data_IF_965384424653
#
_entry.id   IF_965384424653
#
_cell.length_a   1.000
_cell.length_b   1.000
_cell.length_c   1.000
_cell.angle_alpha   90.00
_cell.angle_beta   90.00
_cell.angle_gamma   90.00
#
_symmetry.space_group_name_H-M   'P 1'
#
loop_
_entity.id
_entity.type
_entity.pdbx_description
1 polymer ?
#
# COMPACT_ATOMS: atom_id res chain seq x y z
N UNK A 1 10.58 -27.20 -18.31
CA UNK A 1 10.10 -27.27 -17.25
C UNK A 1 11.36 -27.63 -16.04
N UNK A 2 11.84 -27.99 -15.49
CA UNK A 2 12.90 -28.79 -14.88
C UNK A 2 11.97 -29.33 -13.52
N UNK A 3 12.59 -30.86 -13.44
CA UNK A 3 11.73 -31.87 -12.62
C UNK A 3 11.93 -30.84 -11.13
N UNK A 4 10.87 -31.07 -10.46
CA UNK A 4 10.75 -30.86 -9.24
C UNK A 4 11.73 -31.17 -8.01
N UNK A 5 12.01 -32.10 -8.29
CA UNK A 5 13.26 -32.41 -7.12
C UNK A 5 14.65 -31.67 -7.81
N UNK A 6 14.95 -31.73 -8.90
CA UNK A 6 16.03 -30.40 -9.41
C UNK A 6 16.07 -29.29 -8.90
N UNK A 7 14.50 -28.80 -9.04
CA UNK A 7 14.67 -27.20 -8.78
C UNK A 7 14.58 -27.28 -6.77
N UNK A 8 14.23 -28.26 -6.02
CA UNK A 8 14.23 -28.34 -5.04
C UNK A 8 16.19 -28.37 -4.75
N UNK A 9 16.68 -29.72 -4.95
CA UNK A 9 18.12 -29.39 -4.77
C UNK A 9 18.93 -28.59 -4.89
N UNK A 10 18.54 -27.77 -6.56
CA UNK A 10 19.19 -26.30 -6.30
C UNK A 10 19.04 -25.23 -5.78
N UNK A 11 17.77 -25.33 -5.02
CA UNK A 11 17.34 -24.01 -4.41
C UNK A 11 18.35 -24.48 -2.91
N UNK A 12 17.99 -26.00 -2.54
CA UNK A 12 18.88 -26.25 -1.73
C UNK A 12 20.66 -25.71 -1.42
N UNK A 13 20.47 -25.98 -2.58
CA UNK A 13 22.46 -25.76 -2.60
C UNK A 13 22.25 -23.73 -2.83
N UNK A 14 21.35 -23.04 -3.48
CA UNK A 14 21.72 -21.69 -3.10
C UNK A 14 21.01 -21.31 -1.64
N UNK A 15 20.19 -22.26 -0.60
CA UNK A 15 20.06 -21.53 0.42
C UNK A 15 21.79 -21.93 1.60
N UNK A 16 22.11 -22.66 1.36
CA UNK A 16 23.48 -22.95 2.15
C UNK A 16 24.06 -22.00 1.69
N UNK A 17 24.31 -21.83 0.53
CA UNK A 17 25.97 -20.98 -0.35
C UNK A 17 25.43 -19.27 -0.56
N UNK A 18 24.17 -18.96 -0.90
CA UNK A 18 23.94 -17.76 -0.93
C UNK A 18 23.74 -17.31 -2.31
N UNK A 19 23.15 -16.58 -2.70
CA UNK A 19 22.64 -15.97 -3.97
C UNK A 19 24.21 -15.55 -5.12
N UNK A 20 25.06 -14.95 -4.25
CA UNK A 20 26.36 -14.56 -4.67
C UNK A 20 27.00 -15.41 -5.63
N UNK A 21 27.71 -16.55 -4.14
CA UNK A 21 28.67 -17.65 -4.55
C UNK A 21 27.51 -18.74 -5.45
N UNK A 22 26.72 -18.71 -5.20
CA UNK A 22 26.12 -19.58 -6.47
C UNK A 22 25.78 -19.33 -7.90
N UNK A 23 25.71 -17.87 -8.06
CA UNK A 23 25.88 -17.40 -9.38
C UNK A 23 26.98 -17.03 -9.76
N UNK A 24 27.98 -17.34 -8.81
CA UNK A 24 29.76 -17.33 -9.45
C UNK A 24 29.84 -18.66 -10.06
N UNK A 25 29.02 -19.47 -9.49
CA UNK A 25 29.30 -21.27 -10.18
C UNK A 25 28.27 -21.37 -11.09
N UNK A 26 27.46 -21.26 -11.19
CA UNK A 26 26.14 -21.27 -12.35
C UNK A 26 25.61 -19.76 -13.06
N UNK A 27 26.83 -19.07 -13.66
CA UNK A 27 26.14 -17.63 -14.18
C UNK A 27 24.99 -17.77 -15.14
N UNK A 28 24.39 -16.78 -15.15
CA UNK A 28 22.86 -16.51 -16.14
C UNK A 28 23.17 -16.92 -17.65
N UNK A 29 24.76 -16.37 -18.14
CA UNK A 29 24.43 -16.72 -19.19
C UNK A 29 24.09 -16.07 -20.37
N UNK A 30 23.19 -14.89 -20.13
CA UNK A 30 22.48 -14.02 -21.03
C UNK A 30 22.62 -13.71 -22.41
N UNK A 31 23.89 -13.46 -22.48
CA UNK A 31 24.69 -13.03 -23.53
C UNK A 31 24.78 -14.00 -24.84
N UNK A 32 24.57 -15.58 -24.73
CA UNK A 32 24.28 -16.35 -25.65
C UNK A 32 23.25 -15.72 -26.80
N UNK A 33 23.85 -15.81 -28.07
CA UNK A 33 22.96 -16.03 -29.32
C UNK A 33 21.88 -17.39 -28.84
N UNK A 34 22.54 -18.74 -28.83
CA UNK A 34 21.38 -19.65 -28.73
C UNK A 34 20.53 -19.65 -27.15
N UNK A 35 19.45 -19.17 -27.21
CA UNK A 35 18.57 -19.26 -25.65
C UNK A 35 18.64 -20.48 -24.95
N UNK A 36 19.06 -21.51 -25.53
CA UNK A 36 19.38 -23.04 -25.04
C UNK A 36 20.35 -22.93 -24.04
N UNK A 37 21.46 -22.26 -24.47
CA UNK A 37 22.85 -22.46 -23.13
C UNK A 37 22.18 -21.28 -21.94
N UNK A 38 20.83 -20.34 -22.23
CA UNK A 38 21.10 -19.50 -21.12
C UNK A 38 20.30 -20.08 -19.85
N UNK A 39 20.83 -19.73 -19.25
CA UNK A 39 20.17 -20.30 -17.31
C UNK A 39 19.49 -19.70 -17.27
N UNK A 40 17.99 -19.10 -17.86
CA UNK A 40 17.04 -18.87 -17.60
C UNK A 40 15.93 -19.57 -16.99
N UNK A 41 16.71 -20.78 -16.83
CA UNK A 41 15.34 -21.88 -15.72
C UNK A 41 15.65 -22.22 -14.44
N UNK A 42 17.15 -20.87 -14.00
CA UNK A 42 17.48 -20.86 -12.82
C UNK A 42 16.84 -19.55 -11.86
N UNK A 43 15.96 -18.63 -12.52
CA UNK A 43 15.26 -17.29 -12.43
C UNK A 43 14.27 -17.69 -11.20
N UNK A 44 13.13 -18.70 -11.32
CA UNK A 44 12.54 -19.35 -10.61
C UNK A 44 13.05 -19.96 -9.59
N UNK A 45 14.18 -20.37 -9.03
CA UNK A 45 15.28 -20.69 -8.11
C UNK A 45 15.31 -19.96 -7.77
N UNK A 46 16.24 -18.74 -7.50
CA UNK A 46 16.67 -17.40 -7.50
C UNK A 46 15.40 -16.69 -6.73
N UNK A 47 14.35 -16.85 -7.76
CA UNK A 47 13.01 -16.29 -6.57
C UNK A 47 12.45 -16.62 -5.65
N UNK A 48 12.60 -17.99 -5.31
CA UNK A 48 11.88 -18.89 -4.34
C UNK A 48 12.56 -18.60 -3.53
N UNK A 49 14.41 -18.83 -3.60
CA UNK A 49 14.94 -19.28 -2.47
C UNK A 49 15.81 -18.51 -1.71
N UNK A 50 16.44 -17.19 -2.73
CA UNK A 50 17.07 -16.37 -2.11
C UNK A 50 16.83 -15.34 -0.85
N UNK A 51 17.07 -15.21 0.04
CA UNK A 51 17.46 -14.53 1.24
C UNK A 51 18.45 -14.07 2.09
N UNK A 52 18.97 -12.93 2.36
CA UNK A 52 19.94 -12.30 3.07
C UNK A 52 21.29 -12.04 2.04
N UNK A 53 20.77 -12.00 0.47
CA UNK A 53 21.54 -11.14 -0.57
C UNK A 53 22.25 -10.12 -0.46
N UNK A 54 23.55 -9.54 -1.31
CA UNK A 54 23.40 -8.14 -1.11
C UNK A 54 22.72 -7.71 -2.01
N UNK A 55 21.81 -6.32 -1.81
CA UNK A 55 21.85 -5.52 -2.79
C UNK A 55 22.45 -5.12 -3.88
N UNK A 56 23.81 -4.35 -3.28
CA UNK A 56 24.68 -3.88 -4.28
C UNK A 56 24.90 -5.04 -4.95
N UNK A 57 24.55 -6.73 -4.83
CA UNK A 57 24.91 -7.31 -6.43
C UNK A 57 23.55 -7.84 -6.58
N UNK A 58 22.60 -7.33 -6.51
CA UNK A 58 21.44 -7.35 -7.03
C UNK A 58 21.44 -5.84 -8.27
N UNK A 59 22.37 -4.60 -7.96
CA UNK A 59 22.52 -3.46 -8.30
C UNK A 59 23.58 -4.18 -9.59
N UNK A 60 24.97 -4.48 -9.06
CA UNK A 60 25.88 -4.57 -9.93
C UNK A 60 25.95 -6.14 -10.90
N UNK A 61 25.19 -6.97 -10.77
CA UNK A 61 24.94 -8.28 -11.40
C UNK A 61 23.66 -8.43 -12.33
N UNK A 62 22.57 -8.34 -11.20
CA UNK A 62 21.26 -7.89 -12.15
C UNK A 62 21.14 -6.84 -13.17
N UNK A 63 20.90 -5.70 -11.98
CA UNK A 63 20.90 -4.29 -13.27
C UNK A 63 21.78 -4.33 -14.34
N UNK A 64 22.79 -4.43 -14.18
CA UNK A 64 23.80 -4.47 -15.13
C UNK A 64 23.11 -5.31 -16.48
N UNK A 65 22.91 -6.49 -16.25
CA UNK A 65 22.22 -7.29 -17.42
C UNK A 65 21.05 -6.88 -18.13
N UNK A 66 20.44 -5.98 -17.48
CA UNK A 66 19.28 -5.62 -18.12
C UNK A 66 19.85 -4.47 -18.88
N UNK A 67 20.96 -3.23 -18.74
CA UNK A 67 21.32 -2.48 -18.99
C UNK A 67 21.94 -2.93 -20.53
N UNK A 68 22.60 -4.22 -20.02
CA UNK A 68 23.44 -4.58 -21.91
C UNK A 68 21.97 -4.87 -22.58
N UNK A 69 21.10 -5.89 -22.18
CA UNK A 69 20.34 -6.39 -22.85
C UNK A 69 19.45 -5.33 -23.72
N UNK A 70 18.92 -3.99 -22.93
CA UNK A 70 18.60 -3.46 -23.72
C UNK A 70 19.30 -2.31 -24.25
N UNK A 71 20.30 -2.75 -24.85
CA UNK A 71 21.13 -2.55 -25.52
C UNK A 71 21.27 -3.40 -27.21
N UNK A 72 21.19 -4.09 -26.78
CA UNK A 72 21.56 -5.27 -27.77
C UNK A 72 20.17 -5.92 -28.83
N UNK A 73 18.89 -5.43 -28.09
CA UNK A 73 17.71 -6.93 -29.58
C UNK A 73 16.43 -6.19 -28.69
N UNK A 74 15.96 -5.45 -30.39
CA UNK A 74 14.36 -5.10 -30.29
C UNK A 74 13.74 -6.51 -30.58
N UNK A 75 13.44 -6.93 -29.55
CA UNK A 75 12.59 -7.96 -29.95
C UNK A 75 11.79 -8.33 -28.82
N UNK A 76 10.30 -9.10 -29.21
CA UNK A 76 9.48 -9.46 -27.92
C UNK A 76 9.14 -10.35 -26.82
N UNK A 77 11.28 -10.91 -26.62
CA UNK A 77 11.48 -11.89 -26.21
C UNK A 77 11.96 -10.80 -24.84
N UNK A 78 12.45 -9.81 -25.41
CA UNK A 78 13.32 -9.66 -24.13
C UNK A 78 12.46 -9.05 -22.80
N UNK A 79 10.80 -8.46 -23.50
CA UNK A 79 10.32 -7.94 -22.12
C UNK A 79 9.45 -9.06 -21.18
N UNK A 80 9.78 -9.81 -21.59
CA UNK A 80 9.74 -11.00 -20.63
C UNK A 80 10.56 -11.41 -19.49
N UNK A 81 11.66 -11.29 -19.97
CA UNK A 81 13.25 -11.50 -19.64
C UNK A 81 13.64 -10.70 -17.94
N UNK A 82 13.22 -9.24 -19.00
CA UNK A 82 13.59 -8.07 -18.28
C UNK A 82 12.98 -8.50 -16.76
N UNK A 83 11.12 -8.51 -17.09
CA UNK A 83 10.25 -8.68 -16.31
C UNK A 83 10.85 -9.68 -15.12
N UNK A 84 10.96 -10.76 -15.71
CA UNK A 84 11.97 -12.21 -14.74
C UNK A 84 12.82 -11.30 -13.46
N UNK A 85 13.72 -10.82 -14.76
CA UNK A 85 14.79 -10.73 -13.83
C UNK A 85 14.73 -9.29 -12.61
N UNK A 86 13.25 -8.47 -12.90
CA UNK A 86 12.94 -7.57 -11.76
C UNK A 86 11.99 -8.30 -10.91
N UNK A 87 11.51 -9.49 -11.30
CA UNK A 87 10.78 -10.07 -10.46
C UNK A 87 11.31 -11.25 -8.89
N UNK A 88 12.96 -11.05 -9.19
CA UNK A 88 14.08 -11.61 -8.70
C UNK A 88 13.81 -9.90 -7.45
N UNK A 89 14.11 -8.87 -7.49
CA UNK A 89 14.10 -7.83 -6.25
C UNK A 89 13.67 -8.10 -5.44
N UNK A 90 11.98 -8.42 -5.20
CA UNK A 90 11.28 -9.08 -3.46
C UNK A 90 12.09 -9.98 -2.76
N UNK A 91 12.80 -10.83 -3.73
CA UNK A 91 13.53 -12.29 -2.85
C UNK A 91 15.07 -11.23 -2.18
N UNK A 92 15.31 -10.47 -3.23
CA UNK A 92 16.85 -9.78 -2.82
C UNK A 92 16.50 -8.88 -1.54
N UNK A 93 15.17 -7.89 -1.59
CA UNK A 93 14.58 -7.29 -0.31
C UNK A 93 14.55 -8.46 0.94
N UNK A 94 14.42 -9.51 0.49
CA UNK A 94 14.00 -10.38 1.65
C UNK A 94 15.65 -10.07 2.47
N UNK A 95 15.56 -10.24 4.12
CA UNK A 95 16.49 -9.91 4.89
C UNK A 95 17.97 -9.26 4.11
N UNK A 96 17.94 -8.37 3.37
CA UNK A 96 19.70 -7.84 2.84
C UNK A 96 20.82 -7.64 4.02
N UNK A 97 21.99 -7.78 3.56
CA UNK A 97 22.58 -7.60 4.22
C UNK A 97 23.60 -6.35 4.55
N UNK A 98 23.21 -5.40 2.95
CA UNK A 98 23.88 -4.24 3.45
C UNK A 98 23.03 -3.19 2.90
N UNK A 99 21.73 -3.36 3.35
CA UNK A 99 20.82 -2.34 3.01
C UNK A 99 21.55 -0.64 3.73
N UNK A 100 21.95 -0.79 4.34
CA UNK A 100 22.03 0.51 5.11
C UNK A 100 23.09 1.33 3.99
N UNK A 101 24.17 0.65 3.92
CA UNK A 101 25.47 1.06 2.64
C UNK A 101 24.34 1.62 1.23
N UNK A 102 23.66 0.01 0.62
CA UNK A 102 24.07 -0.06 -0.59
C UNK A 102 22.73 0.18 -0.97
N UNK A 103 21.44 0.51 -0.41
CA UNK A 103 20.22 1.20 -0.94
C UNK A 103 19.56 2.19 -1.92
N UNK A 104 20.74 3.15 -0.81
CA UNK A 104 20.76 4.71 -1.80
C UNK A 104 21.42 4.76 -3.10
N UNK A 105 22.41 3.85 -3.59
CA UNK A 105 22.69 3.72 -4.97
C UNK A 105 21.68 2.87 -6.05
N UNK A 106 20.67 2.12 -5.38
CA UNK A 106 19.81 1.61 -5.87
C UNK A 106 18.62 2.75 -6.47
N UNK A 107 18.05 4.12 -5.41
CA UNK A 107 17.26 4.78 -5.70
C UNK A 107 17.15 5.45 -7.20
N UNK A 108 18.00 5.93 -7.59
CA UNK A 108 17.77 6.15 -9.22
C UNK A 108 17.21 4.99 -10.44
N UNK A 109 17.98 4.19 -9.89
CA UNK A 109 17.74 3.07 -11.39
C UNK A 109 15.77 2.36 -10.85
N UNK A 110 15.79 2.30 -9.62
CA UNK A 110 14.25 1.98 -9.06
C UNK A 110 12.85 3.37 -9.53
N UNK A 111 13.53 4.47 -9.03
CA UNK A 111 12.74 5.96 -9.54
C UNK A 111 12.57 5.53 -11.16
N UNK A 112 13.41 5.45 -12.15
CA UNK A 112 13.43 5.33 -13.68
C UNK A 112 13.00 4.45 -13.86
N UNK A 113 12.57 3.34 -13.34
CA UNK A 113 11.65 2.13 -13.86
C UNK A 113 10.32 2.24 -12.86
N UNK A 114 10.04 2.97 -12.09
CA UNK A 114 8.58 3.17 -11.65
C UNK A 114 8.19 4.53 -12.51
N UNK A 115 9.21 5.19 -13.08
CA UNK A 115 8.36 6.25 -13.69
C UNK A 115 8.02 5.68 -15.96
N UNK A 116 9.16 4.44 -15.95
CA UNK A 116 9.30 4.12 -17.47
C UNK A 116 8.66 2.39 -17.57
N UNK A 117 8.19 1.94 -17.29
CA UNK A 117 8.28 0.48 -16.80
C UNK A 117 6.72 0.23 -16.12
N UNK A 118 5.68 0.28 -16.16
CA UNK A 118 4.30 0.10 -15.25
C UNK A 118 4.10 -1.37 -15.20
N UNK A 119 4.67 -2.40 -15.79
CA UNK A 119 4.81 -3.52 -15.63
C UNK A 119 5.51 -4.01 -14.36
N UNK A 120 6.53 -3.49 -13.81
CA UNK A 120 7.13 -3.39 -12.97
C UNK A 120 7.27 -2.64 -10.95
N UNK A 121 6.36 -2.08 -11.65
CA UNK A 121 5.59 -0.75 -10.81
C UNK A 121 5.14 -1.72 -9.44
N UNK A 122 4.43 -3.09 -9.76
CA UNK A 122 4.32 -3.32 -8.27
C UNK A 122 4.72 -4.96 -7.67
N UNK A 123 6.50 -4.68 -8.32
CA UNK A 123 7.49 -5.49 -7.79
C UNK A 123 7.97 -4.35 -7.19
N UNK A 124 8.36 -3.44 -7.50
CA UNK A 124 9.09 -2.14 -6.70
C UNK A 124 8.38 -2.03 -5.58
N UNK A 125 6.83 -1.74 -5.35
CA UNK A 125 6.63 -1.67 -4.30
C UNK A 125 6.18 -2.39 -3.47
N UNK A 126 6.25 -4.24 -3.85
CA UNK A 126 6.18 -5.05 -3.02
C UNK A 126 7.69 -4.96 -2.24
N UNK A 127 8.74 -4.78 -2.88
CA UNK A 127 10.47 -4.88 -2.50
C UNK A 127 10.27 -4.04 -1.64
N UNK A 128 10.03 -2.51 -1.23
CA UNK A 128 10.40 -1.42 -0.68
C UNK A 128 9.10 -1.47 0.88
N UNK A 129 7.95 -1.99 0.33
CA UNK A 129 6.93 -3.10 1.30
C UNK A 129 7.91 -3.50 2.30
N UNK A 130 8.87 -4.85 1.81
CA UNK A 130 9.28 -5.70 2.30
C UNK A 130 10.07 -4.92 3.32
N UNK A 131 11.23 -4.34 2.93
CA UNK A 131 12.32 -3.28 3.58
C UNK A 131 12.11 -2.64 4.59
N UNK A 132 10.64 -1.91 4.51
CA UNK A 132 10.57 -1.50 5.23
C UNK A 132 9.26 -2.34 6.41
N UNK A 133 8.64 -2.86 6.15
CA UNK A 133 7.92 -3.85 7.14
C UNK A 133 8.98 -4.44 8.14
N UNK A 134 9.77 -5.28 7.45
CA UNK A 134 11.01 -6.58 8.18
C UNK A 134 11.55 -5.49 9.52
N UNK A 135 12.10 -4.32 8.97
CA UNK A 135 12.74 -3.72 9.87
C UNK A 135 12.30 -3.35 11.24
N UNK A 136 10.72 -2.35 10.39
CA UNK A 136 10.03 -2.21 11.71
C UNK A 136 9.55 -3.20 12.62
N UNK A 137 9.25 -4.31 12.02
CA UNK A 137 9.21 -5.00 12.76
C UNK A 137 9.80 -5.61 14.19
N UNK A 138 11.54 -5.74 13.65
CA UNK A 138 12.81 -5.80 14.27
C UNK A 138 12.57 -4.81 15.68
N UNK A 139 12.44 -3.53 15.37
CA UNK A 139 12.19 -2.42 16.28
C UNK A 139 11.19 -2.31 17.18
N UNK A 140 9.68 -3.04 16.72
CA UNK A 140 8.38 -2.88 17.55
C UNK A 140 8.59 -4.41 18.62
N UNK A 141 10.04 -5.21 18.16
CA UNK A 141 9.74 -6.47 19.20
C UNK A 141 9.04 -7.26 18.50
N UNK A 142 8.41 -7.28 17.67
CA UNK A 142 6.94 -8.29 16.98
C UNK A 142 8.31 -9.26 16.13
N UNK A 143 9.28 -9.83 16.60
CA UNK A 143 10.15 -11.46 16.21
C UNK A 143 9.12 -12.50 16.80
N UNK A 144 8.77 -13.23 15.67
CA UNK A 144 7.85 -14.19 15.59
C UNK A 144 9.47 -15.26 15.55
N UNK A 145 10.70 -15.36 16.82
CA UNK A 145 11.36 -16.45 16.64
C UNK A 145 10.75 -18.11 16.56
N UNK A 146 9.24 -18.23 17.06
CA UNK A 146 9.23 -19.55 17.09
C UNK A 146 8.60 -19.92 16.25
N UNK A 147 8.45 -19.32 14.72
CA UNK A 147 7.65 -20.02 13.76
C UNK A 147 8.79 -20.94 13.24
N UNK A 148 8.57 -22.51 14.07
CA UNK A 148 8.81 -23.98 13.02
C UNK A 148 9.02 -24.36 11.65
N UNK A 149 9.08 -23.30 10.71
CA UNK A 149 8.96 -23.98 9.52
C UNK A 149 10.11 -22.40 9.06
N UNK A 150 10.83 -21.36 9.52
CA UNK A 150 11.61 -21.06 8.82
C UNK A 150 12.86 -21.23 8.38
N UNK A 151 13.24 -21.24 7.17
CA UNK A 151 14.52 -22.11 6.69
C UNK A 151 15.65 -21.45 6.91
N UNK A 152 16.69 -22.21 6.93
CA UNK A 152 17.94 -21.87 7.62
C UNK A 152 18.20 -20.69 7.21
N UNK A 153 18.27 -20.70 6.01
CA UNK A 153 19.05 -19.22 5.60
C UNK A 153 18.07 -18.10 6.06
N UNK A 154 16.86 -17.93 6.07
CA UNK A 154 16.14 -16.84 6.72
C UNK A 154 16.95 -16.26 7.99
N UNK A 155 16.70 -17.87 8.80
CA UNK A 155 17.33 -17.72 10.32
C UNK A 155 18.80 -16.83 10.20
N UNK A 156 19.77 -17.32 9.52
CA UNK A 156 21.14 -16.61 9.46
C UNK A 156 20.66 -15.23 9.16
N UNK A 157 20.04 -14.78 7.96
CA UNK A 157 20.09 -13.77 7.41
C UNK A 157 18.97 -12.56 8.60
N UNK A 158 18.27 -12.98 9.13
CA UNK A 158 17.61 -12.15 10.74
C UNK A 158 18.86 -12.51 11.43
N UNK A 159 19.45 -12.97 12.10
CA UNK A 159 20.55 -12.97 13.02
C UNK A 159 21.70 -11.54 12.83
N UNK A 160 21.00 -11.10 12.15
CA UNK A 160 22.04 -9.44 11.20
C UNK A 160 21.44 -8.38 11.92
N UNK A 161 20.25 -8.75 11.66
CA UNK A 161 18.66 -7.75 11.69
C UNK A 161 18.90 -7.20 13.36
N UNK A 162 19.50 -6.75 14.01
CA UNK A 162 19.80 -5.95 15.60
C UNK A 162 18.88 -4.78 15.06
N UNK A 163 18.98 -4.54 16.32
CA UNK A 163 17.47 -2.92 16.85
C UNK A 163 18.19 -1.80 16.00
N UNK A 164 20.41 -2.22 16.25
CA UNK A 164 20.72 -1.06 15.79
C UNK A 164 21.11 -0.94 13.92
N UNK A 165 21.06 -2.42 13.60
CA UNK A 165 21.07 -2.45 12.00
C UNK A 165 19.72 -2.35 10.96
N UNK A 166 19.09 -2.89 12.15
CA UNK A 166 17.05 -2.20 11.66
C UNK A 166 17.06 -0.25 11.42
N UNK A 167 17.55 -0.26 12.46
CA UNK A 167 17.49 1.54 12.38
C UNK A 167 18.24 1.89 11.54
N UNK A 168 19.50 1.43 11.05
CA UNK A 168 20.26 1.77 10.50
C UNK A 168 19.58 2.14 8.64
N UNK A 169 19.15 0.57 8.51
CA UNK A 169 18.48 0.17 7.19
C UNK A 169 17.40 1.28 6.99
N UNK A 170 16.41 1.54 7.71
CA UNK A 170 15.55 2.41 7.66
C UNK A 170 15.68 3.32 7.83
N UNK A 171 17.27 4.50 8.47
CA UNK A 171 17.57 5.51 7.63
C UNK A 171 18.11 5.63 6.71
N UNK A 172 18.48 4.73 5.88
CA UNK A 172 18.81 4.39 4.46
C UNK A 172 17.98 5.12 3.89
N UNK A 173 16.58 4.23 3.88
CA UNK A 173 15.07 4.02 3.19
C UNK A 173 14.60 5.15 3.47
N UNK A 174 14.75 5.69 4.59
CA UNK A 174 14.19 7.02 5.06
C UNK A 174 14.64 8.61 3.92
N UNK A 175 16.31 8.60 3.83
CA UNK A 175 16.99 9.09 3.02
C UNK A 175 16.48 9.38 1.80
N UNK A 176 15.79 8.03 1.44
CA UNK A 176 15.24 7.75 -0.24
C UNK A 176 13.86 8.03 -0.44
N UNK A 177 12.87 8.40 0.79
CA UNK A 177 11.73 8.45 0.72
C UNK A 177 10.90 9.77 -0.40
N UNK A 178 11.67 10.93 0.19
CA UNK A 178 11.11 12.18 -0.66
C UNK A 178 10.64 11.13 -2.12
N UNK A 179 11.97 11.21 -2.64
CA UNK A 179 12.40 11.07 -4.52
C UNK A 179 11.18 9.40 -4.86
N UNK A 180 10.82 8.57 -3.64
CA UNK A 180 9.95 7.03 -4.20
C UNK A 180 8.30 8.27 -3.86
N UNK A 181 8.39 9.07 -2.99
CA UNK A 181 6.98 9.60 -2.45
C UNK A 181 6.80 10.42 -3.69
N UNK A 182 7.78 11.20 -4.26
CA UNK A 182 7.68 11.92 -5.83
C UNK A 182 6.96 11.26 -6.49
N UNK A 183 7.09 10.20 -6.72
CA UNK A 183 7.38 8.79 -7.89
C UNK A 183 6.06 8.65 -7.88
N UNK A 184 6.13 7.83 -6.80
CA UNK A 184 4.83 7.08 -6.22
C UNK A 184 3.62 7.88 -6.55
N UNK A 185 3.65 9.02 -5.60
CA UNK A 185 2.28 9.90 -6.02
C UNK A 185 1.95 10.48 -7.35
N UNK A 186 3.01 10.98 -8.11
CA UNK A 186 2.56 11.23 -9.29
C UNK A 186 1.91 10.02 -10.68
N UNK A 187 2.70 8.42 -10.04
CA UNK A 187 2.43 7.53 -11.20
C UNK A 187 1.02 7.33 -10.53
N UNK A 188 0.18 7.08 -8.60
CA UNK A 188 -1.03 6.70 -8.17
C UNK A 188 -1.81 7.50 -9.26
N UNK A 189 -1.85 9.40 -9.03
CA UNK A 189 -2.92 10.10 -9.80
C UNK A 189 -2.79 10.21 -11.56
N UNK A 190 -1.69 9.27 -11.95
CA UNK A 190 -2.19 8.51 -13.67
C UNK A 190 -2.49 7.34 -13.64
N UNK A 191 -2.53 6.57 -12.88
CA UNK A 191 -2.77 5.16 -13.23
C UNK A 191 -4.62 5.14 -13.42
N UNK A 192 -5.08 4.44 -14.29
CA UNK A 192 -6.44 4.44 -14.17
C UNK A 192 -7.00 3.13 -13.76
N UNK A 193 -6.38 1.99 -12.98
CA UNK A 193 -6.79 0.73 -12.48
C UNK A 193 -6.58 0.61 -11.01
N UNK A 194 -6.81 0.14 -10.09
CA UNK A 194 -6.70 0.25 -8.44
C UNK A 194 -5.15 -0.04 -8.27
N UNK A 195 -4.72 1.09 -7.71
CA UNK A 195 -3.63 1.63 -7.77
C UNK A 195 -3.13 1.09 -5.79
N UNK A 196 -3.71 -0.07 -5.21
CA UNK A 196 -3.83 -0.68 -4.21
C UNK A 196 -1.71 -0.69 -3.69
N UNK A 197 -1.34 -1.43 -4.19
CA UNK A 197 -0.22 -1.45 -4.19
C UNK A 197 0.73 -0.03 -4.52
N UNK A 198 0.69 0.88 -4.98
CA UNK A 198 1.25 2.55 -5.02
C UNK A 198 0.53 2.79 -3.41
N UNK A 199 -0.71 2.85 -3.18
CA UNK A 199 -1.04 3.50 -2.22
C UNK A 199 -0.87 2.75 -0.91
N UNK A 200 -0.44 1.28 -0.64
CA UNK A 200 -0.23 0.84 0.82
C UNK A 200 1.46 1.15 0.49
N UNK A 201 2.41 1.10 -0.68
CA UNK A 201 3.98 1.72 -0.47
C UNK A 201 3.85 3.23 0.05
N UNK A 202 2.84 4.36 -0.32
CA UNK A 202 3.35 5.58 0.17
C UNK A 202 2.83 5.33 1.25
N UNK A 203 1.78 4.67 1.77
CA UNK A 203 1.59 4.66 3.57
C UNK A 203 2.67 4.03 4.21
N UNK A 204 3.59 3.03 3.39
CA UNK A 204 4.58 2.80 4.35
C UNK A 204 5.74 3.22 4.36
N UNK A 205 5.98 4.13 3.45
CA UNK A 205 6.95 5.25 3.38
C UNK A 205 6.43 7.00 4.19
N UNK A 206 5.46 7.06 3.78
CA UNK A 206 4.88 8.43 4.96
C UNK A 206 4.56 7.83 6.27
N UNK A 207 5.34 6.75 6.96
CA UNK A 207 5.26 6.57 8.06
C UNK A 207 6.59 6.70 8.89
N UNK A 208 7.59 6.54 7.41
CA UNK A 208 9.42 6.61 8.05
C UNK A 208 10.14 7.96 7.54
N UNK A 209 8.97 8.18 6.72
CA UNK A 209 10.06 9.91 6.13
C UNK A 209 10.20 10.79 7.36
N UNK A 210 10.57 12.08 7.25
CA UNK A 210 10.61 13.05 7.87
C UNK A 210 9.25 13.80 8.07
N UNK A 211 8.58 14.33 9.11
CA UNK A 211 7.06 14.78 9.22
C UNK A 211 6.89 15.91 8.38
N UNK A 212 8.18 16.65 7.80
CA UNK A 212 8.36 17.92 7.16
C UNK A 212 7.96 17.42 5.73
N UNK A 213 8.76 16.50 5.29
CA UNK A 213 8.28 16.01 3.79
C UNK A 213 6.58 15.08 3.81
N UNK A 214 5.95 14.82 4.65
CA UNK A 214 4.90 13.85 4.35
C UNK A 214 3.81 15.34 4.30
N UNK A 215 4.44 16.11 5.57
CA UNK A 215 3.44 17.35 5.21
C UNK A 215 3.05 17.94 3.98
N UNK A 216 4.65 18.45 3.67
CA UNK A 216 4.49 18.95 2.36
C UNK A 216 3.27 18.31 1.32
N UNK A 217 3.95 17.04 1.22
CA UNK A 217 2.93 16.18 0.37
C UNK A 217 1.85 16.16 0.56
N UNK A 218 1.07 16.17 1.82
CA UNK A 218 -0.49 16.58 2.02
C UNK A 218 -0.56 17.64 1.54
N UNK A 219 -0.44 18.68 2.29
CA UNK A 219 -0.93 19.98 1.68
C UNK A 219 -1.20 19.81 -0.25
N UNK A 220 -0.16 19.55 -0.38
CA UNK A 220 -0.05 19.52 -2.31
C UNK A 220 -1.13 18.58 -2.47
N UNK A 221 -1.58 18.05 -2.06
CA UNK A 221 -2.25 16.78 -2.05
C UNK A 221 -4.10 17.30 -1.36
N UNK A 222 -4.03 17.85 -0.37
CA UNK A 222 -5.12 18.70 0.04
C UNK A 222 -5.49 20.11 -0.95
N UNK A 223 -4.75 20.80 -1.00
CA UNK A 223 -4.75 22.03 -2.27
C UNK A 223 -5.46 21.54 -3.56
N UNK A 224 -4.81 20.61 -4.29
CA UNK A 224 -5.27 20.03 -5.23
C UNK A 224 -6.92 19.18 -5.28
N UNK A 225 -7.53 18.54 -4.17
CA UNK A 225 -8.47 17.88 -3.73
C UNK A 225 -9.57 19.21 -3.66
N UNK A 226 -9.05 19.80 -2.76
CA UNK A 226 -9.90 21.43 -2.72
C UNK A 226 -10.25 22.11 -4.28
N UNK A 227 -9.59 22.28 -4.97
CA UNK A 227 -9.42 22.71 -6.74
C UNK A 227 -10.16 21.93 -6.88
N UNK A 228 -10.04 20.36 -7.32
CA UNK A 228 -11.02 19.90 -8.02
C UNK A 228 -12.46 19.43 -7.38
N UNK A 229 -12.56 19.26 -6.01
CA UNK A 229 -13.69 19.69 -5.24
C UNK A 229 -14.82 21.11 -5.86
N UNK A 230 -14.19 22.05 -5.75
CA UNK A 230 -14.83 23.37 -6.49
C UNK A 230 -15.17 23.24 -7.75
N UNK A 231 -14.21 23.07 -8.74
CA UNK A 231 -14.41 22.63 -9.96
C UNK A 231 -15.66 21.57 -10.18
N UNK A 232 -16.10 20.50 -9.33
CA UNK A 232 -16.67 19.98 -9.72
C UNK A 232 -18.28 20.54 -9.13
N UNK A 233 -18.22 21.06 -8.10
CA UNK A 233 -19.71 21.90 -7.70
C UNK A 233 -20.21 22.90 -8.61
N UNK A 234 -18.78 23.76 -9.13
CA UNK A 234 -18.96 24.54 -9.88
C UNK A 234 -19.86 24.37 -11.19
N UNK A 235 -19.28 23.29 -12.16
CA UNK A 235 -20.03 22.30 -13.45
C UNK A 235 -21.18 21.73 -12.75
N UNK A 236 -21.71 21.43 -11.45
CA UNK A 236 -23.22 21.01 -11.27
C UNK A 236 -23.78 22.34 -10.96
N UNK A 237 -23.34 23.18 -10.65
CA UNK A 237 -24.53 24.43 -10.69
C UNK A 237 -24.77 24.95 -11.81
N UNK A 238 -23.58 24.97 -13.11
CA UNK A 238 -23.69 25.53 -14.43
C UNK A 238 -24.17 24.52 -15.43
N UNK A 239 -25.06 23.12 -15.07
CA UNK A 239 -26.24 22.21 -15.56
C UNK A 239 -27.29 22.37 -15.08
N UNK A 240 -27.49 22.89 -13.57
CA UNK A 240 -28.80 23.35 -13.34
C UNK A 240 -29.30 24.80 -13.81
N UNK A 241 -28.53 25.22 -14.58
CA UNK A 241 -28.72 26.66 -15.34
C UNK A 241 -29.43 26.69 -16.53
N UNK A 242 -28.73 25.48 -17.29
CA UNK A 242 -28.82 25.47 -18.96
C UNK A 242 -29.17 24.01 -19.27
N UNK A 243 -30.82 23.96 -19.30
CA UNK A 243 -30.96 23.38 -20.00
C UNK A 243 -31.89 23.14 -21.09
N UNK A 244 -29.97 22.45 -21.92
CA UNK A 244 -30.39 21.62 -23.38
C UNK A 244 -28.55 20.89 -23.13
N UNK A 245 -29.23 19.52 -23.57
CA UNK A 245 -27.68 19.01 -23.51
C UNK A 245 -26.87 18.72 -24.86
N UNK A 246 -25.83 18.48 -24.43
CA UNK A 246 -24.68 18.00 -25.52
C UNK A 246 -23.72 17.32 -24.87
N UNK A 247 -23.32 16.15 -25.05
CA UNK A 247 -22.03 15.55 -25.15
C UNK A 247 -20.73 15.93 -23.77
N UNK A 248 -21.24 16.34 -22.60
CA UNK A 248 -19.91 16.85 -21.77
C UNK A 248 -19.93 16.00 -20.47
N UNK A 249 -20.72 14.63 -20.63
CA UNK A 249 -20.34 13.59 -19.79
C UNK A 249 -18.94 13.16 -19.00
N UNK A 250 -18.41 13.18 -19.87
CA UNK A 250 -17.08 12.81 -19.87
C UNK A 250 -15.59 13.59 -19.00
N UNK A 251 -16.34 14.98 -18.56
CA UNK A 251 -15.31 15.57 -17.70
C UNK A 251 -15.91 15.20 -16.09
N UNK A 252 -17.42 15.25 -16.05
CA UNK A 252 -17.75 14.91 -14.66
C UNK A 252 -17.33 13.97 -14.21
N UNK A 253 -17.54 12.48 -14.80
CA UNK A 253 -16.50 11.08 -14.40
C UNK A 253 -15.19 11.22 -14.48
N UNK A 254 -14.24 12.39 -14.80
CA UNK A 254 -13.08 12.47 -15.08
C UNK A 254 -12.38 13.42 -13.49
N UNK A 255 -13.17 13.73 -13.13
CA UNK A 255 -13.45 14.93 -11.86
C UNK A 255 -13.62 14.28 -10.86
N UNK A 256 -14.41 13.52 -10.51
CA UNK A 256 -15.13 12.43 -9.82
C UNK A 256 -14.07 11.43 -9.71
N UNK A 257 -13.20 10.93 -10.70
CA UNK A 257 -12.10 9.81 -10.41
C UNK A 257 -11.13 10.22 -9.96
N UNK A 258 -10.27 11.76 -10.08
CA UNK A 258 -9.54 12.61 -9.63
C UNK A 258 -9.70 13.11 -8.02
N UNK A 259 -10.60 13.23 -8.11
CA UNK A 259 -10.97 13.56 -6.85
C UNK A 259 -11.24 12.34 -5.55
N UNK A 260 -11.47 11.36 -6.43
CA UNK A 260 -11.05 9.75 -5.44
C UNK A 260 -10.23 9.40 -5.26
N UNK A 261 -9.32 9.74 -6.09
CA UNK A 261 -7.77 9.46 -5.96
C UNK A 261 -6.83 10.34 -4.99
N UNK A 262 -7.33 11.51 -5.20
CA UNK A 262 -6.75 12.22 -4.15
C UNK A 262 -7.40 12.30 -2.45
N UNK A 263 -8.23 11.29 -2.58
CA UNK A 263 -8.90 11.05 -1.07
C UNK A 263 -7.79 9.86 -0.62
N UNK A 264 -8.00 8.62 -1.35
CA UNK A 264 -7.09 7.64 -1.22
C UNK A 264 -5.54 7.86 -1.19
N UNK A 265 -5.01 9.01 -2.04
CA UNK A 265 -3.54 9.61 -1.48
C UNK A 265 -3.49 10.37 -0.44
N UNK A 266 -4.63 11.14 0.04
CA UNK A 266 -4.24 11.70 1.18
C UNK A 266 -4.50 10.98 2.41
N UNK A 267 -5.04 9.80 2.43
CA UNK A 267 -4.92 8.95 3.59
C UNK A 267 -3.83 7.79 3.48
N UNK A 268 -3.82 7.63 2.07
CA UNK A 268 -2.15 7.31 2.21
C UNK A 268 -1.01 8.02 3.28
N UNK A 269 -0.69 9.08 3.20
CA UNK A 269 -0.08 9.84 4.00
C UNK A 269 -0.01 9.45 5.71
N UNK A 270 -1.55 9.14 6.08
CA UNK A 270 -2.06 9.54 7.37
C UNK A 270 -0.44 9.01 8.75
N UNK A 271 -0.07 7.82 8.14
CA UNK A 271 0.84 7.76 9.50
C UNK A 271 1.92 8.11 9.39
N UNK A 272 2.27 9.71 8.65
CA UNK A 272 3.31 10.57 8.81
C UNK A 272 2.59 12.09 9.34
N UNK A 273 1.10 11.81 9.53
CA UNK A 273 0.49 13.10 9.87
C UNK A 273 0.55 13.55 10.91
N UNK A 274 0.50 14.97 11.58
CA UNK A 274 0.31 14.93 13.45
C UNK A 274 -1.50 15.41 12.74
N UNK A 275 -1.67 15.82 14.53
CA UNK A 275 -3.25 15.98 14.88
C UNK A 275 -3.89 17.46 14.09
N UNK A 276 -3.01 18.76 13.51
CA UNK A 276 -3.60 19.46 12.81
C UNK A 276 -4.32 19.10 11.64
N UNK A 277 -2.80 18.12 10.98
CA UNK A 277 -3.59 17.44 9.66
C UNK A 277 -4.41 16.14 9.31
N UNK A 278 -4.61 15.15 10.72
CA UNK A 278 -5.34 15.02 10.81
C UNK A 278 -7.17 15.31 10.64
N UNK A 279 -6.93 16.54 11.75
CA UNK A 279 -8.24 17.48 11.83
C UNK A 279 -9.05 17.66 10.27
N UNK A 280 -7.31 18.44 9.67
CA UNK A 280 -7.76 19.35 8.23
C UNK A 280 -8.43 18.25 7.48
N UNK A 281 -7.93 16.68 7.47
CA UNK A 281 -8.27 15.73 6.41
C UNK A 281 -9.89 15.28 6.53
N UNK A 282 -9.91 15.04 7.98
CA UNK A 282 -11.53 15.13 8.63
C UNK A 282 -12.05 16.18 8.12
N UNK A 283 -12.06 17.32 8.31
CA UNK A 283 -12.84 18.77 7.70
C UNK A 283 -13.13 18.31 6.06
N UNK A 284 -12.04 18.09 4.89
CA UNK A 284 -12.64 17.61 3.90
C UNK A 284 -13.11 16.54 3.61
N UNK A 285 -13.32 15.45 4.39
CA UNK A 285 -13.76 14.29 4.34
C UNK A 285 -15.44 14.63 5.11
N UNK A 286 -15.90 15.42 5.59
CA UNK A 286 -17.02 15.56 6.01
C UNK A 286 -18.35 15.37 5.28
N UNK A 287 -18.00 16.79 4.69
CA UNK A 287 -18.53 16.99 3.12
C UNK A 287 -19.04 15.79 2.44
N UNK A 288 -17.66 15.19 2.23
CA UNK A 288 -17.96 14.56 0.89
C UNK A 288 -18.64 12.85 1.62
N UNK A 289 -19.16 13.13 2.18
CA UNK A 289 -20.00 11.74 3.09
C UNK A 289 -21.31 12.05 2.58
N UNK A 290 -21.50 13.18 2.24
CA UNK A 290 -23.28 13.07 1.53
C UNK A 290 -22.44 13.72 -0.18
N UNK A 291 -22.09 13.41 -0.26
CA UNK A 291 -21.35 13.17 -2.04
C UNK A 291 -22.40 12.89 -3.06
N UNK A 292 -23.20 13.65 -3.68
CA UNK A 292 -24.57 13.18 -4.78
C UNK A 292 -23.76 11.78 -5.30
N UNK A 293 -21.85 11.81 -5.31
CA UNK A 293 -21.21 10.62 -6.35
C UNK A 293 -20.73 9.46 -5.35
N UNK A 294 -21.43 8.66 -5.44
CA UNK A 294 -21.24 7.55 -4.48
C UNK A 294 -20.08 6.86 -4.71
N UNK A 295 -18.96 7.12 -5.74
CA UNK A 295 -17.67 6.66 -5.96
C UNK A 295 -17.29 7.71 -5.01
N UNK A 296 -17.35 9.03 -4.76
CA UNK A 296 -17.16 9.88 -3.58
C UNK A 296 -17.12 9.93 -2.47
N UNK A 297 -18.84 9.54 -1.78
CA UNK A 297 -19.22 8.93 -0.61
C UNK A 297 -18.45 7.51 -0.41
N UNK A 298 -18.17 6.72 -1.14
CA UNK A 298 -17.16 5.88 -0.78
C UNK A 298 -15.93 5.67 -0.18
N UNK A 299 -14.96 6.88 -1.05
CA UNK A 299 -13.76 7.05 -0.85
C UNK A 299 -13.78 7.63 0.99
N UNK A 300 -14.81 8.53 0.66
CA UNK A 300 -15.16 9.64 1.90
C UNK A 300 -15.09 9.04 3.20
N UNK A 301 -15.80 7.62 3.51
CA UNK A 301 -16.08 6.41 4.40
C UNK A 301 -14.51 6.15 4.74
N UNK A 302 -14.13 5.42 3.25
CA UNK A 302 -13.14 4.48 3.54
C UNK A 302 -11.27 5.43 4.20
N UNK A 303 -11.39 6.71 4.23
CA UNK A 303 -10.61 7.94 4.29
C UNK A 303 -11.08 7.80 5.79
N UNK A 304 -12.19 8.09 6.21
CA UNK A 304 -13.04 8.26 7.78
C UNK A 304 -12.44 6.62 8.69
N UNK A 305 -13.15 5.38 7.91
CA UNK A 305 -12.74 4.23 8.83
C UNK A 305 -10.97 4.31 9.46
N UNK A 306 -10.76 4.96 7.87
CA UNK A 306 -8.84 4.55 8.42
C UNK A 306 -8.07 5.26 9.35
N UNK A 307 -9.10 6.83 9.91
CA UNK A 307 -8.64 7.73 10.98
C UNK A 307 -8.80 6.98 11.74
N UNK A 308 -10.11 6.62 12.11
CA UNK A 308 -10.84 5.63 13.05
C UNK A 308 -9.93 4.54 13.97
N UNK A 309 -9.42 3.48 12.61
CA UNK A 309 -8.80 2.57 13.61
C UNK A 309 -7.26 3.13 13.79
N UNK A 310 -6.83 4.14 12.86
CA UNK A 310 -4.97 4.25 13.43
C UNK A 310 -5.08 5.78 14.29
N UNK A 311 -5.85 6.60 14.58
CA UNK A 311 -5.67 7.69 15.21
C UNK A 311 -6.66 7.55 16.46
N UNK A 312 -6.65 6.72 17.36
CA UNK A 312 -7.19 6.43 18.96
C UNK A 312 -7.56 7.69 19.77
N UNK A 313 -6.48 8.70 19.47
CA UNK A 313 -6.53 10.44 19.96
C UNK A 313 -7.69 10.93 19.47
N UNK A 314 -7.24 10.67 18.41
CA UNK A 314 -8.42 11.70 17.14
C UNK A 314 -9.72 11.30 17.77
N UNK A 315 -10.02 10.07 17.62
CA UNK A 315 -11.33 9.15 17.52
C UNK A 315 -11.56 10.00 19.17
N UNK A 316 -11.25 9.36 20.09
CA UNK A 316 -11.42 10.25 21.16
C UNK A 316 -11.97 11.70 21.52
N UNK A 317 -11.18 12.20 20.80
CA UNK A 317 -11.41 13.41 20.85
C UNK A 317 -12.32 14.05 20.30
N UNK A 318 -13.42 13.23 19.47
CA UNK A 318 -14.04 13.60 18.20
C UNK A 318 -15.62 12.53 18.39
N UNK A 319 -15.09 12.22 19.23
CA UNK A 319 -16.31 10.83 19.30
C UNK A 319 -18.05 11.45 19.17
N UNK A 320 -18.23 12.34 20.26
CA UNK A 320 -19.41 13.11 20.15
C UNK A 320 -19.64 13.59 18.73
N UNK A 321 -19.01 14.17 18.15
CA UNK A 321 -19.38 15.06 16.64
C UNK A 321 -19.64 13.98 15.96
N UNK A 322 -18.50 12.86 16.06
CA UNK A 322 -18.52 11.57 15.07
C UNK A 322 -19.86 10.51 15.03
N UNK A 323 -20.44 10.35 16.05
CA UNK A 323 -21.60 9.69 16.02
C UNK A 323 -22.97 10.13 15.80
N UNK A 324 -22.84 11.76 16.24
CA UNK A 324 -24.04 12.76 15.44
C UNK A 324 -23.92 12.63 13.75
N UNK A 325 -22.73 12.88 13.23
CA UNK A 325 -22.54 12.82 12.11
C UNK A 325 -22.88 11.43 11.35
N UNK A 326 -22.77 10.54 11.82
CA UNK A 326 -22.96 8.83 11.31
C UNK A 326 -24.58 9.06 11.65
N UNK A 327 -25.64 9.51 12.20
CA UNK A 327 -26.57 9.49 12.14
C UNK A 327 -27.02 10.17 11.18
N UNK A 328 -26.96 12.06 10.97
CA UNK A 328 -27.28 12.56 10.39
C UNK A 328 -27.08 12.11 8.52
N UNK A 329 -26.07 11.74 8.43
CA UNK A 329 -25.65 10.62 7.12
C UNK A 329 -26.04 9.63 6.23
N UNK A 330 -26.63 9.33 7.61
CA UNK A 330 -27.50 7.64 6.96
C UNK A 330 -28.54 7.39 5.66
N UNK A 331 -29.54 8.83 6.10
CA UNK A 331 -30.20 8.87 4.68
C UNK A 331 -29.84 9.22 3.48
N UNK A 332 -28.46 9.41 3.32
CA UNK A 332 -27.85 10.21 1.80
C UNK A 332 -27.20 8.77 1.37
N UNK A 333 -26.82 7.67 2.34
CA UNK A 333 -25.55 6.92 2.53
C UNK A 333 -26.11 5.96 0.85
N UNK A 334 -24.99 6.11 -0.20
CA UNK A 334 -25.12 5.31 -1.40
C UNK A 334 -24.69 3.99 -0.91
N UNK A 335 -25.46 2.60 -1.69
CA UNK A 335 -25.04 0.84 -1.65
C UNK A 335 -23.61 1.17 -1.78
N UNK A 336 -22.81 1.59 -2.44
CA UNK A 336 -21.42 1.92 -2.62
C UNK A 336 -20.63 2.34 -1.55
N UNK A 337 -21.11 2.64 -0.60
CA UNK A 337 -20.43 3.04 0.93
C UNK A 337 -20.29 2.64 2.26
N UNK A 338 -21.40 2.15 2.25
CA UNK A 338 -22.51 0.87 3.24
C UNK A 338 -21.16 -0.33 4.09
N UNK A 339 -20.18 -0.64 3.19
CA UNK A 339 -18.87 -1.34 3.98
C UNK A 339 -18.05 -0.74 4.26
N UNK A 340 -17.99 0.59 4.03
CA UNK A 340 -16.77 1.40 4.51
C UNK A 340 -17.46 2.07 5.95
N UNK A 341 -18.78 2.60 5.93
CA UNK A 341 -19.91 3.07 6.89
C UNK A 341 -20.11 2.24 7.87
N UNK A 342 -19.62 0.88 7.82
CA UNK A 342 -19.87 -0.50 8.91
C UNK A 342 -18.68 0.04 9.43
N UNK A 343 -17.11 -0.18 8.70
CA UNK A 343 -15.96 -0.40 9.43
C UNK A 343 -16.08 0.79 10.51
N UNK A 344 -16.42 2.04 9.73
CA UNK A 344 -16.82 3.33 10.91
C UNK A 344 -17.25 3.09 12.53
N UNK A 345 -18.51 2.42 11.52
CA UNK A 345 -19.38 1.85 13.20
C UNK A 345 -18.89 0.95 14.17
N UNK A 346 -18.21 0.07 13.48
CA UNK A 346 -17.40 -1.09 14.11
C UNK A 346 -16.57 -0.25 15.08
N UNK A 347 -15.84 0.89 14.12
CA UNK A 347 -14.47 1.26 15.08
C UNK A 347 -15.14 2.02 16.54
N UNK A 348 -16.33 2.94 16.07
CA UNK A 348 -17.00 3.69 17.09
C UNK A 348 -17.51 2.57 18.09
N UNK A 349 -18.16 2.05 17.85
CA UNK A 349 -18.87 1.09 18.86
C UNK A 349 -17.75 0.48 19.46
N UNK A 350 -16.65 -0.37 19.00
CA UNK A 350 -15.24 -0.93 19.87
C UNK A 350 -14.92 0.04 20.55
N UNK A 351 -14.80 1.57 20.28
CA UNK A 351 -14.41 2.87 21.41
C UNK A 351 -15.27 2.80 22.51
N UNK A 352 -16.89 3.08 22.19
CA UNK A 352 -17.64 2.85 23.09
C UNK A 352 -17.93 2.19 23.79
N UNK A 353 -17.58 0.62 23.70
CA UNK A 353 -17.86 -0.50 24.63
C UNK A 353 -16.44 -0.77 26.00
N UNK A 354 -14.90 0.76 25.73
CA UNK A 354 -14.59 1.35 26.85
C UNK A 354 -14.97 2.29 27.80
N UNK A 355 -16.20 3.11 27.12
CA UNK A 355 -16.72 3.68 28.47
C UNK A 355 -17.42 3.07 29.23
N UNK A 356 -18.59 4.49 29.82
CA UNK A 356 -19.45 3.65 31.09
C UNK A 356 -20.63 3.00 30.32
N UNK A 357 -21.38 2.52 31.18
CA UNK A 357 -22.77 1.08 30.52
C UNK A 357 -23.41 2.08 30.08
N UNK A 358 -24.18 3.37 30.60
CA UNK A 358 -25.46 3.84 30.19
C UNK A 358 -25.16 4.39 28.59
N UNK A 359 -24.16 5.44 28.58
CA UNK A 359 -23.94 5.53 27.55
C UNK A 359 -23.45 4.48 26.24
N UNK A 360 -22.91 3.69 26.62
CA UNK A 360 -23.12 2.16 25.95
C UNK A 360 -24.02 1.66 24.79
N UNK A 361 -25.08 1.80 25.98
CA UNK A 361 -26.67 1.25 25.47
C UNK A 361 -26.72 2.00 24.20
N UNK A 362 -27.21 3.24 24.84
CA UNK A 362 -27.62 4.59 24.29
C UNK A 362 -27.32 4.33 22.40
N UNK A 363 -25.95 4.41 22.31
CA UNK A 363 -25.08 4.39 21.28
C UNK A 363 -25.07 3.14 20.47
N UNK A 364 -24.91 2.04 20.98
CA UNK A 364 -25.38 0.95 20.25
C UNK A 364 -27.11 0.69 19.74
N UNK A 365 -28.06 0.94 20.64
CA UNK A 365 -29.13 1.17 20.24
C UNK A 365 -29.45 2.13 19.05
N UNK A 366 -28.39 3.19 18.42
CA UNK A 366 -28.84 4.23 17.60
C UNK A 366 -28.59 3.51 16.35
N UNK A 367 -27.96 2.29 16.20
CA UNK A 367 -27.39 1.82 15.40
C UNK A 367 -27.91 0.51 14.99
N UNK A 368 -28.41 0.10 15.91
CA UNK A 368 -28.83 -1.89 16.11
C UNK A 368 -29.61 -1.68 14.50
N UNK A 369 -30.70 -0.72 14.49
CA UNK A 369 -31.63 -1.12 13.53
C UNK A 369 -31.09 -1.14 11.85
N UNK A 370 -29.65 -0.32 11.72
CA UNK A 370 -28.78 -0.30 10.44
C UNK A 370 -27.88 -1.45 10.48
N UNK A 371 -27.64 -1.79 11.86
CA UNK A 371 -26.13 -3.18 11.38
C UNK A 371 -27.41 -4.52 11.31
N UNK A 372 -28.50 -4.58 11.74
CA UNK A 372 -29.43 -5.60 11.41
C UNK A 372 -29.50 -5.72 9.65
N UNK A 373 -30.23 -4.65 9.33
CA UNK A 373 -30.39 -4.34 8.10
C UNK A 373 -29.55 -4.87 7.06
N UNK A 374 -28.20 -4.16 7.16
CA UNK A 374 -26.80 -4.83 6.97
C UNK A 374 -26.55 -6.36 6.74
N UNK A 375 -26.77 -6.76 7.95
CA UNK A 375 -27.08 -8.08 7.73
C UNK A 375 -27.82 -9.39 7.76
N UNK A 376 -28.92 -8.35 7.24
CA UNK A 376 -30.27 -9.22 6.15
C UNK A 376 -29.79 -9.00 5.05
N UNK A 377 -29.11 -8.24 4.39
CA UNK A 377 -28.67 -7.84 2.47
C UNK A 377 -27.80 -8.92 2.68
N UNK A 378 -28.30 -10.14 1.18
CA UNK A 378 -27.41 -11.15 1.08
C UNK A 378 -26.45 -10.90 0.46
N UNK A 379 -25.68 -9.31 -0.13
CA UNK A 379 -24.91 -9.28 -1.17
C UNK A 379 -23.96 -8.79 -0.23
N UNK A 380 -23.62 -9.19 1.20
CA UNK A 380 -22.62 -8.75 2.11
C UNK A 380 -21.98 -10.05 2.74
N UNK A 381 -21.26 -11.24 1.87
CA UNK A 381 -20.73 -12.36 1.97
C UNK A 381 -19.28 -11.85 2.25
N UNK A 382 -18.71 -10.74 1.68
CA UNK A 382 -17.38 -9.98 2.12
C UNK A 382 -17.29 -9.26 3.70
N UNK A 383 -18.76 -9.02 4.59
CA UNK A 383 -18.79 -8.21 5.68
C UNK A 383 -18.73 -9.58 6.67
N UNK A 384 -18.91 -10.47 6.84
CA UNK A 384 -19.65 -11.64 8.00
C UNK A 384 -18.28 -11.87 8.59
N UNK A 385 -17.14 -11.53 8.52
CA UNK A 385 -16.26 -11.38 9.83
C UNK A 385 -16.59 -9.84 10.36
N UNK A 386 -16.70 -8.92 10.00
CA UNK A 386 -17.03 -7.42 10.31
C UNK A 386 -17.79 -7.32 11.26
N UNK A 387 -18.98 -8.27 11.03
CA UNK A 387 -21.00 -8.27 10.80
C UNK A 387 -20.67 -8.93 12.62
N UNK A 388 -19.65 -10.28 11.72
CA UNK A 388 -19.36 -10.99 13.83
C UNK A 388 -19.27 -10.58 14.31
N UNK A 389 -18.07 -9.42 13.96
CA UNK A 389 -17.22 -8.91 15.09
C UNK A 389 -18.09 -8.15 15.68
N UNK A 390 -18.94 -7.25 15.22
CA UNK A 390 -19.85 -6.47 15.54
C UNK A 390 -21.02 -6.86 16.48
N UNK A 391 -20.94 -8.17 15.99
CA UNK A 391 -22.13 -9.04 16.85
C UNK A 391 -21.89 -9.66 18.23
N UNK A 392 -20.39 -9.43 18.09
CA UNK A 392 -19.17 -10.33 19.45
C UNK A 392 -19.60 -9.14 20.12
N UNK A 393 -19.06 -8.24 20.03
CA UNK A 393 -18.81 -6.58 20.58
C UNK A 393 -20.52 -6.70 21.11
N UNK A 394 -21.39 -6.45 20.57
CA UNK A 394 -22.68 -6.34 21.06
C UNK A 394 -23.30 -7.30 22.33
N UNK A 395 -22.79 -8.50 21.90
CA UNK A 395 -23.36 -9.42 22.81
C UNK A 395 -22.46 -9.68 24.06
N UNK A 396 -21.03 -9.25 23.68
CA UNK A 396 -20.37 -9.50 24.99
C UNK A 396 -20.46 -8.09 25.99
N UNK A 397 -21.26 -6.87 25.18
CA UNK A 397 -21.25 -5.69 25.90
C UNK A 397 -22.46 -5.63 26.87
#
# INVERSE_FOLDING_TARGET
MIAPQLHECVGSALVAMGPEIFLSILPLKLEVEDQAEANVWVLPVLKQYTVGAHLSFFRGSILNILDLEGRIVSSRSCDALVYSLWSLLPSFCNYPLDTAESFKDLEKELCTALCEEPNVCGIICSSLQILIQQNKRILEGKIDLHGSDASTSRQRAMAHYTPQAAADNLNALKSSAREFLSVLSGNFLKSAQDGGCLQSTICELASIADKEIVTRFFRNTMQKLLKVTQEAGNAETSRNSNTMETDNSSNGSSLALVRAQLFDLAVSLLPGLNAKEIDLLFVATKPALRDDEGLIQKKAYKVLSIILRNCDTFLSAKFEELLKLMIEVLPSCHFSAKHHRLECLYSLIVHASKCESEKRCDIISSFLTEIILALKEVSFVNCGALIESIGMVIFLA
#
